data_IF_454225321930
#
_entry.id   IF_454225321930
#
_cell.length_a   1.000
_cell.length_b   1.000
_cell.length_c   1.000
_cell.angle_alpha   90.00
_cell.angle_beta   90.00
_cell.angle_gamma   90.00
#
_symmetry.space_group_name_H-M   'P 1'
#
loop_
_entity.id
_entity.type
_entity.pdbx_description
1 polymer ?
#
# COMPACT_ATOMS: atom_id res chain seq x y z
N UNK A 1 13.50 27.50 11.53
CA UNK A 1 14.98 27.35 12.40
C UNK A 1 14.85 26.60 12.67
N UNK A 2 15.76 25.09 13.58
CA UNK A 2 15.84 24.36 14.46
C UNK A 2 16.54 24.17 15.43
N UNK A 3 16.69 24.32 16.22
CA UNK A 3 18.34 24.24 17.09
C UNK A 3 17.51 22.88 18.27
N UNK A 4 18.93 22.35 18.48
CA UNK A 4 18.74 21.07 19.42
C UNK A 4 19.54 21.98 20.52
N UNK A 5 18.83 22.39 21.72
CA UNK A 5 19.64 23.31 23.08
C UNK A 5 20.47 22.10 23.80
N UNK A 6 20.41 20.85 23.56
CA UNK A 6 21.05 19.96 24.41
C UNK A 6 22.36 20.19 25.03
N UNK A 7 22.87 21.06 26.44
CA UNK A 7 23.93 20.95 26.99
C UNK A 7 24.52 19.12 27.20
N UNK A 8 25.26 18.77 26.53
CA UNK A 8 26.05 17.30 27.09
C UNK A 8 27.39 17.72 28.18
N UNK A 9 27.04 16.90 29.37
CA UNK A 9 28.50 16.52 30.16
C UNK A 9 28.88 15.54 30.43
N UNK A 10 29.87 14.86 29.75
CA UNK A 10 30.73 13.60 30.14
C UNK A 10 29.58 12.94 29.23
N UNK A 11 28.73 12.88 28.05
CA UNK A 11 27.98 12.00 27.50
C UNK A 11 26.24 11.76 28.32
N UNK A 12 25.93 13.13 29.13
CA UNK A 12 24.95 13.02 29.41
C UNK A 12 24.07 14.41 29.51
N UNK A 13 23.16 14.39 29.03
CA UNK A 13 22.17 15.98 28.31
C UNK A 13 22.00 16.73 30.05
N UNK A 14 22.40 17.80 30.30
CA UNK A 14 22.59 18.29 31.55
C UNK A 14 21.17 19.31 31.51
N UNK A 15 20.65 19.40 32.57
CA UNK A 15 19.39 21.12 32.57
C UNK A 15 20.19 21.77 33.35
N UNK A 16 20.64 22.75 32.69
CA UNK A 16 20.65 24.04 33.91
C UNK A 16 19.84 24.11 34.72
N UNK A 17 20.62 24.52 36.20
CA UNK A 17 19.95 24.57 37.61
C UNK A 17 19.35 26.41 38.02
N UNK A 18 20.21 27.34 36.77
CA UNK A 18 19.55 28.92 37.24
C UNK A 18 19.05 28.80 35.27
N UNK A 19 18.21 30.17 35.41
CA UNK A 19 17.51 30.39 34.21
C UNK A 19 18.61 31.41 33.61
N UNK A 20 18.68 30.77 31.98
CA UNK A 20 19.73 31.41 30.94
C UNK A 20 18.87 32.45 29.91
N UNK A 21 19.56 33.16 29.42
CA UNK A 21 19.41 33.95 27.94
C UNK A 21 19.85 33.29 27.02
N UNK A 22 19.07 32.62 25.83
CA UNK A 22 19.56 32.86 24.64
C UNK A 22 19.29 33.99 23.31
N UNK A 23 20.41 34.22 22.69
CA UNK A 23 19.73 34.68 21.97
C UNK A 23 20.36 33.82 20.09
N UNK A 24 19.30 34.58 20.04
CA UNK A 24 18.75 33.54 18.23
C UNK A 24 19.32 34.63 17.08
N UNK A 25 20.05 34.60 16.26
CA UNK A 25 19.84 35.99 15.16
C UNK A 25 18.84 34.99 14.22
N UNK A 26 18.01 36.36 13.47
CA UNK A 26 16.71 35.76 12.42
C UNK A 26 17.02 36.42 11.37
N UNK A 27 16.89 35.91 10.38
CA UNK A 27 17.39 36.12 9.04
C UNK A 27 16.75 37.55 8.89
N UNK A 28 17.46 37.81 7.82
CA UNK A 28 16.38 39.81 7.66
C UNK A 28 15.68 39.96 6.73
N UNK A 29 15.03 38.78 5.98
CA UNK A 29 14.15 38.40 5.34
C UNK A 29 12.86 38.07 6.07
N UNK A 30 12.81 37.20 7.40
CA UNK A 30 11.38 37.44 8.32
C UNK A 30 10.85 38.48 8.55
N UNK A 31 9.24 38.38 8.56
CA UNK A 31 8.70 39.64 9.22
C UNK A 31 8.80 38.87 10.79
N UNK A 32 9.47 39.57 11.69
CA UNK A 32 9.68 39.29 12.98
C UNK A 32 8.75 39.61 13.51
N UNK A 33 7.40 39.87 13.03
CA UNK A 33 5.83 40.38 13.86
C UNK A 33 4.97 38.65 13.91
N UNK A 34 5.77 37.77 13.02
CA UNK A 34 5.11 36.79 12.62
C UNK A 34 5.75 35.67 13.17
N UNK A 35 6.89 35.57 13.77
CA UNK A 35 8.02 35.22 14.59
C UNK A 35 7.28 33.80 15.56
N UNK A 36 7.20 32.41 15.36
CA UNK A 36 6.95 31.70 16.30
C UNK A 36 7.58 31.64 17.02
N UNK A 37 7.80 30.43 18.18
CA UNK A 37 8.76 30.22 19.00
C UNK A 37 8.10 28.65 19.63
N UNK A 38 8.56 27.90 19.22
CA UNK A 38 8.55 26.37 19.88
C UNK A 38 8.91 25.67 21.02
N UNK A 39 8.90 25.03 21.56
CA UNK A 39 9.72 23.94 22.48
C UNK A 39 9.03 22.39 22.57
N UNK A 40 10.47 21.90 22.36
CA UNK A 40 10.08 20.63 22.33
C UNK A 40 10.44 19.75 23.03
N UNK A 41 9.82 18.53 24.19
CA UNK A 41 10.42 17.72 24.96
C UNK A 41 11.42 16.88 24.25
N UNK A 42 11.50 16.91 23.32
CA UNK A 42 12.87 15.49 22.96
C UNK A 42 13.54 16.11 22.01
N UNK A 43 14.74 15.34 21.37
CA UNK A 43 15.98 15.73 21.03
C UNK A 43 15.17 16.26 19.24
N UNK A 44 15.66 16.68 18.63
CA UNK A 44 15.46 16.29 16.95
C UNK A 44 15.12 15.53 16.16
N UNK A 45 16.09 14.62 16.44
CA UNK A 45 15.79 13.10 16.01
C UNK A 45 14.56 11.86 16.78
N UNK A 46 14.41 12.48 18.21
CA UNK A 46 13.58 12.22 18.54
C UNK A 46 11.93 12.66 18.07
N UNK A 47 11.91 13.96 17.71
CA UNK A 47 10.95 14.81 17.43
C UNK A 47 10.60 14.68 15.97
N UNK A 48 8.98 13.40 16.18
CA UNK A 48 8.34 12.72 15.28
C UNK A 48 8.36 14.30 14.29
N UNK A 49 8.40 14.25 13.39
CA UNK A 49 7.19 15.12 12.57
C UNK A 49 6.57 15.93 12.94
N UNK A 50 6.21 17.26 12.70
CA UNK A 50 6.25 18.10 13.87
C UNK A 50 4.92 17.68 14.84
N UNK A 51 4.72 17.96 16.04
CA UNK A 51 3.03 18.48 16.72
C UNK A 51 2.96 17.12 17.32
N UNK A 52 3.41 16.13 18.46
CA UNK A 52 2.99 15.62 18.97
C UNK A 52 2.99 15.95 20.44
N UNK A 53 3.83 16.62 20.65
CA UNK A 53 4.03 17.32 22.07
C UNK A 53 4.35 18.87 22.24
N UNK A 54 3.42 19.35 22.64
CA UNK A 54 3.73 21.18 23.10
C UNK A 54 3.50 21.12 24.40
N UNK A 55 4.55 21.26 24.99
CA UNK A 55 4.13 22.01 26.68
C UNK A 55 3.45 23.31 26.49
N UNK A 56 2.63 23.94 27.35
CA UNK A 56 1.77 25.25 27.44
C UNK A 56 3.11 26.22 27.32
N UNK A 57 3.38 26.33 26.88
CA UNK A 57 4.29 27.92 26.78
C UNK A 57 3.71 28.52 25.61
N UNK A 58 2.70 29.38 25.50
CA UNK A 58 2.15 30.43 24.87
C UNK A 58 3.49 30.97 24.04
N UNK A 59 3.40 31.35 23.06
CA UNK A 59 3.50 31.78 21.92
C UNK A 59 3.72 33.86 22.32
N UNK A 60 4.71 34.43 22.36
CA UNK A 60 4.79 35.81 23.10
C UNK A 60 4.17 35.96 24.58
N UNK A 61 4.34 35.33 25.39
CA UNK A 61 4.40 35.75 26.44
C UNK A 61 4.45 37.09 26.79
N UNK A 62 3.07 37.34 27.37
CA UNK A 62 3.16 38.74 27.92
C UNK A 62 4.01 39.40 28.59
N UNK A 63 4.67 38.89 29.48
CA UNK A 63 5.55 38.83 30.14
C UNK A 63 6.81 39.51 29.42
N UNK A 64 7.11 39.60 28.51
CA UNK A 64 8.35 39.99 28.03
C UNK A 64 9.55 39.34 27.44
N UNK A 65 9.12 37.92 28.54
CA UNK A 65 10.44 36.84 28.57
C UNK A 65 10.74 36.81 27.03
N UNK A 66 9.86 37.00 25.69
CA UNK A 66 10.62 36.41 24.43
C UNK A 66 10.12 37.73 23.89
N UNK A 67 11.21 38.36 23.04
CA UNK A 67 11.67 39.55 22.53
C UNK A 67 12.26 39.84 21.17
N UNK A 68 12.63 40.60 20.35
CA UNK A 68 13.33 40.68 19.55
C UNK A 68 14.45 41.99 19.95
N UNK A 69 15.30 41.64 20.02
CA UNK A 69 16.40 42.96 20.03
C UNK A 69 17.44 43.14 18.93
N UNK A 70 17.20 44.09 17.87
CA UNK A 70 17.40 44.35 17.09
C UNK A 70 17.19 43.39 16.16
N UNK A 71 18.37 42.66 15.18
CA UNK A 71 18.05 41.82 14.41
C UNK A 71 18.12 39.90 15.32
N UNK A 72 17.96 39.90 16.97
CA UNK A 72 18.06 38.96 17.35
C UNK A 72 16.96 38.68 18.09
N UNK A 73 16.43 37.36 17.98
CA UNK A 73 15.18 36.71 19.08
C UNK A 73 15.91 36.37 20.69
N UNK A 74 15.40 36.82 21.43
CA UNK A 74 16.09 37.39 22.98
C UNK A 74 15.10 35.88 23.65
N UNK A 75 15.25 35.11 24.31
CA UNK A 75 14.50 34.05 25.31
C UNK A 75 14.93 34.34 26.72
N UNK A 76 14.58 35.03 27.83
CA UNK A 76 15.28 35.36 29.01
C UNK A 76 14.17 34.56 29.90
N UNK A 77 15.12 33.79 31.29
CA UNK A 77 14.32 33.14 32.49
C UNK A 77 14.26 31.59 31.95
N UNK A 78 14.65 31.13 30.91
CA UNK A 78 14.37 29.99 30.53
C UNK A 78 15.35 28.78 31.27
N UNK A 79 14.78 27.41 31.56
CA UNK A 79 16.03 26.42 32.22
C UNK A 79 15.41 25.66 31.08
N UNK A 80 14.89 25.40 29.87
CA UNK A 80 14.40 24.62 28.90
C UNK A 80 15.63 23.75 27.81
N UNK A 81 16.89 24.19 28.27
CA UNK A 81 17.99 24.19 27.27
C UNK A 81 18.78 22.49 27.75
N UNK A 82 17.55 22.01 26.88
CA UNK A 82 17.75 20.67 27.38
C UNK A 82 17.08 19.86 26.49
N UNK A 83 16.53 20.39 25.63
CA UNK A 83 15.26 19.88 24.85
C UNK A 83 15.51 20.74 23.48
N UNK A 84 14.77 20.45 21.93
CA UNK A 84 14.91 21.11 21.04
C UNK A 84 14.33 22.78 20.76
N UNK A 85 14.33 23.78 20.22
CA UNK A 85 13.80 24.85 19.51
C UNK A 85 13.57 24.71 18.64
N UNK A 86 12.19 24.77 18.06
CA UNK A 86 12.37 25.46 16.29
C UNK A 86 11.84 27.51 16.60
N UNK A 87 12.22 27.59 15.42
CA UNK A 87 11.61 29.05 15.36
C UNK A 87 11.07 29.64 14.16
N UNK A 88 9.97 30.21 13.55
CA UNK A 88 9.29 29.62 12.25
C UNK A 88 8.94 31.24 12.07
N UNK A 89 8.19 31.64 10.59
CA UNK A 89 7.93 32.53 10.41
C UNK A 89 6.52 32.21 9.70
N UNK A 90 5.55 32.54 10.57
CA UNK A 90 4.14 32.09 10.53
C UNK A 90 4.17 32.93 8.80
N UNK A 91 3.61 31.44 7.83
CA UNK A 91 2.91 32.03 6.69
C UNK A 91 1.62 33.09 6.41
N UNK A 92 1.14 33.68 6.14
CA UNK A 92 -0.32 34.19 5.58
C UNK A 92 -1.13 33.00 4.99
N UNK A 93 -1.94 32.48 5.13
CA UNK A 93 -2.73 32.11 4.67
C UNK A 93 -3.07 32.60 3.11
N UNK A 94 -3.68 32.18 2.32
CA UNK A 94 -3.95 32.32 0.34
C UNK A 94 -5.49 32.48 1.20
N UNK A 95 -6.12 33.00 0.49
CA UNK A 95 -7.79 33.67 0.05
C UNK A 95 -7.78 33.06 -1.12
N UNK A 96 -8.24 31.64 -0.96
CA UNK A 96 -8.52 30.56 -2.10
C UNK A 96 -9.23 31.55 -2.79
N UNK A 97 -10.97 32.14 -2.24
CA UNK A 97 -11.89 31.88 -3.66
C UNK A 97 -11.50 33.48 -4.61
N UNK A 98 -10.08 34.11 -4.40
CA UNK A 98 -9.96 34.83 -5.62
C UNK A 98 -9.03 35.17 -6.33
N UNK A 99 -8.37 33.68 -6.52
CA UNK A 99 -7.21 32.95 -7.59
C UNK A 99 -7.71 33.54 -8.85
N UNK A 100 -6.73 33.99 -9.61
CA UNK A 100 -6.86 34.03 -11.02
C UNK A 100 -6.61 33.23 -11.77
N UNK A 101 -7.14 32.61 -12.67
CA UNK A 101 -6.72 31.81 -13.35
C UNK A 101 -5.03 32.07 -14.01
N UNK A 102 -4.13 31.07 -13.97
CA UNK A 102 -3.09 30.86 -14.01
C UNK A 102 -2.31 29.27 -13.45
N UNK A 103 -0.72 29.49 -12.97
CA UNK A 103 -0.26 28.53 -12.68
C UNK A 103 0.64 29.24 -11.70
N UNK A 104 0.72 28.30 -10.87
CA UNK A 104 1.68 28.48 -9.33
C UNK A 104 1.97 27.56 -8.50
N UNK A 105 3.20 28.00 -8.24
CA UNK A 105 3.79 27.14 -6.78
C UNK A 105 3.02 27.43 -5.83
N UNK A 106 2.80 26.36 -4.93
CA UNK A 106 2.43 26.81 -3.37
C UNK A 106 2.64 25.88 -2.36
N UNK A 107 2.39 26.42 -1.14
CA UNK A 107 2.70 25.64 0.02
C UNK A 107 1.45 25.04 0.44
N UNK A 108 1.47 23.98 0.70
CA UNK A 108 0.32 23.07 1.49
C UNK A 108 0.35 22.72 3.05
N UNK A 109 -0.25 22.91 3.26
CA UNK A 109 -0.42 23.34 5.11
C UNK A 109 -1.12 22.38 5.61
N UNK A 110 -1.25 21.18 6.38
CA UNK A 110 -2.06 20.60 6.97
C UNK A 110 -2.06 20.62 8.57
N UNK A 111 -3.71 20.89 8.44
CA UNK A 111 -3.94 21.14 10.50
C UNK A 111 -4.85 20.32 10.90
N UNK A 112 -4.72 20.29 12.22
CA UNK A 112 -5.85 19.49 12.63
C UNK A 112 -7.49 20.00 12.64
N UNK A 113 -8.04 18.86 12.11
CA UNK A 113 -9.73 19.49 12.28
C UNK A 113 -10.05 20.09 13.32
N UNK A 114 -10.02 19.26 14.52
CA UNK A 114 -10.35 20.08 15.64
C UNK A 114 -9.80 21.32 16.26
N UNK A 115 -8.51 21.20 15.73
CA UNK A 115 -7.28 22.45 16.56
C UNK A 115 -6.88 22.78 15.35
N UNK A 116 -7.22 24.01 14.23
CA UNK A 116 -6.82 24.09 13.01
C UNK A 116 -6.06 25.40 13.45
N UNK A 117 -5.55 26.02 14.23
CA UNK A 117 -4.02 26.58 14.58
C UNK A 117 -3.17 25.59 14.79
N UNK A 118 -3.38 24.30 14.94
CA UNK A 118 -2.41 23.22 15.25
C UNK A 118 -2.19 22.24 14.22
N UNK A 119 -0.77 22.23 13.49
CA UNK A 119 -0.80 21.31 12.27
C UNK A 119 -0.65 19.76 12.75
N UNK A 120 -1.12 19.15 11.56
CA UNK A 120 -1.65 17.75 11.80
C UNK A 120 -0.35 16.86 11.05
N UNK A 121 0.15 15.30 11.96
CA UNK A 121 0.72 14.99 11.45
C UNK A 121 1.06 14.72 9.98
N UNK A 122 -0.01 14.72 9.04
CA UNK A 122 -0.10 14.76 7.76
C UNK A 122 -0.08 15.48 6.94
N UNK A 123 0.90 17.03 7.70
CA UNK A 123 1.25 17.94 7.33
C UNK A 123 2.97 17.50 6.66
N UNK A 124 3.37 16.48 7.07
CA UNK A 124 4.80 15.92 7.03
C UNK A 124 4.75 15.00 6.14
N UNK A 125 3.83 14.17 5.57
CA UNK A 125 3.30 13.15 4.82
C UNK A 125 3.61 14.12 3.28
N UNK A 126 3.67 15.33 3.08
CA UNK A 126 3.73 16.20 2.33
C UNK A 126 5.47 16.38 1.90
N UNK A 127 5.63 16.38 0.60
CA UNK A 127 7.09 16.62 0.33
C UNK A 127 7.20 18.09 0.48
N UNK A 128 7.62 18.67 0.71
CA UNK A 128 8.27 20.47 0.72
C UNK A 128 8.70 20.74 -0.73
N UNK A 129 7.72 21.91 -1.12
CA UNK A 129 7.90 22.79 -2.22
C UNK A 129 7.63 21.60 -3.69
N UNK A 130 6.71 20.57 -2.97
CA UNK A 130 5.99 20.06 -4.24
C UNK A 130 4.95 20.37 -4.94
N UNK A 131 3.90 21.22 -4.37
CA UNK A 131 2.43 21.42 -4.52
C UNK A 131 2.80 22.74 -5.56
N UNK A 132 2.02 22.27 -6.52
CA UNK A 132 1.07 23.22 -7.58
C UNK A 132 0.05 23.09 -7.87
N UNK A 133 -0.57 24.27 -8.55
CA UNK A 133 -1.64 24.73 -8.51
C UNK A 133 -2.17 25.48 -9.76
N UNK A 134 -3.03 24.64 -10.74
CA UNK A 134 -3.58 25.06 -11.51
C UNK A 134 -5.09 25.89 -11.12
N UNK A 135 -5.18 27.05 -12.19
CA UNK A 135 -6.58 27.25 -12.14
C UNK A 135 -6.72 27.90 -13.61
N UNK A 136 -8.11 27.12 -13.63
CA UNK A 136 -8.85 27.36 -15.39
C UNK A 136 -10.41 27.45 -15.07
N UNK A 137 -10.88 28.76 -15.43
CA UNK A 137 -11.97 28.99 -15.50
C UNK A 137 -12.60 28.88 -14.06
N UNK A 138 -11.63 29.66 -13.19
CA UNK A 138 -11.93 29.71 -11.27
C UNK A 138 -12.19 28.23 -10.77
N UNK A 139 -11.82 27.26 -11.86
CA UNK A 139 -11.89 25.55 -11.06
C UNK A 139 -10.08 25.32 -10.56
N UNK A 140 -9.92 25.10 -9.32
CA UNK A 140 -8.57 24.64 -8.98
C UNK A 140 -8.08 23.78 -8.81
N UNK A 141 -6.89 23.08 -9.57
CA UNK A 141 -6.38 21.45 -9.38
C UNK A 141 -4.50 21.80 -9.18
N UNK A 142 -5.15 20.85 -7.72
CA UNK A 142 -3.93 20.99 -6.77
C UNK A 142 -3.22 19.65 -7.03
N UNK A 143 -1.95 19.77 -7.28
CA UNK A 143 -0.79 18.18 -6.69
C UNK A 143 0.23 18.42 -6.33
N UNK A 144 0.49 17.42 -5.29
CA UNK A 144 1.48 17.42 -4.61
C UNK A 144 2.14 16.26 -4.29
N UNK A 145 3.48 16.08 -4.23
CA UNK A 145 4.65 14.67 -4.00
C UNK A 145 3.68 14.40 -2.38
N UNK A 146 4.12 13.54 -2.01
CA UNK A 146 3.52 12.55 -0.16
C UNK A 146 5.08 12.19 -0.03
N UNK A 147 5.43 11.89 0.84
CA UNK A 147 6.59 11.10 1.94
C UNK A 147 5.89 10.21 3.45
N UNK A 148 6.89 8.69 2.89
CA UNK A 148 6.86 8.15 3.92
C UNK A 148 7.23 8.80 5.36
N UNK A 149 6.39 9.16 6.47
CA UNK A 149 6.51 9.68 8.00
C UNK A 149 7.12 8.49 8.98
N UNK A 150 7.81 8.69 9.94
CA UNK A 150 8.45 8.27 11.17
C UNK A 150 7.58 8.56 12.24
N UNK A 151 6.65 7.70 12.92
CA UNK A 151 5.35 7.81 14.10
C UNK A 151 6.28 6.87 14.82
N UNK A 152 6.59 6.95 16.27
CA UNK A 152 7.03 6.42 17.42
C UNK A 152 7.95 5.48 16.95
N UNK A 153 8.90 5.73 16.17
CA UNK A 153 9.81 4.93 15.55
C UNK A 153 9.82 4.03 14.54
N UNK A 154 8.51 3.95 13.79
CA UNK A 154 8.20 3.29 12.95
C UNK A 154 7.85 3.90 11.77
N UNK A 155 8.14 3.28 10.56
CA UNK A 155 8.35 3.96 8.93
C UNK A 155 7.08 3.69 8.53
N UNK A 156 6.19 4.46 7.44
CA UNK A 156 5.19 4.09 7.32
C UNK A 156 4.83 5.25 6.17
N UNK A 157 4.02 4.90 5.39
CA UNK A 157 3.59 5.83 4.27
C UNK A 157 2.16 5.98 4.15
N UNK A 158 1.21 7.03 3.44
CA UNK A 158 -0.14 6.96 3.38
C UNK A 158 -0.73 5.70 2.12
N UNK A 159 -2.19 4.90 2.74
CA UNK A 159 -2.07 4.12 1.42
C UNK A 159 -3.40 4.53 0.67
N UNK A 160 -4.04 5.47 1.35
CA UNK A 160 -4.87 6.47 0.89
C UNK A 160 -5.58 7.65 1.45
N UNK A 161 -5.68 8.80 -0.17
CA UNK A 161 -6.06 10.26 0.67
C UNK A 161 -7.54 10.45 -0.06
N UNK A 162 -8.03 11.04 0.53
CA UNK A 162 -9.45 10.99 -0.07
C UNK A 162 -9.66 12.81 0.49
N UNK A 163 -10.60 13.75 -0.49
CA UNK A 163 -10.86 14.61 0.05
C UNK A 163 -12.33 15.08 0.24
N UNK A 164 -13.02 15.33 1.12
CA UNK A 164 -14.24 15.50 1.81
C UNK A 164 -14.82 16.89 1.52
N UNK A 165 -16.08 16.68 0.86
CA UNK A 165 -17.01 18.09 0.91
C UNK A 165 -17.82 18.51 2.16
N UNK A 166 -17.48 19.81 2.58
CA UNK A 166 -18.18 19.96 3.94
C UNK A 166 -19.40 21.01 3.96
N UNK A 167 -20.69 20.12 4.53
CA UNK A 167 -21.94 20.57 4.09
C UNK A 167 -22.77 21.50 5.10
N UNK A 168 -21.87 22.12 6.07
CA UNK A 168 -21.92 23.25 6.82
C UNK A 168 -22.93 22.71 8.37
N UNK A 169 -22.96 21.19 8.60
CA UNK A 169 -23.32 20.54 9.68
C UNK A 169 -22.36 20.25 10.33
N UNK A 170 -22.35 20.89 11.33
CA UNK A 170 -21.41 20.32 12.94
C UNK A 170 -22.64 19.88 13.86
N UNK A 171 -21.02 19.21 14.24
CA UNK A 171 -21.29 18.39 15.59
C UNK A 171 -20.05 18.43 16.43
N UNK A 172 -20.34 18.86 17.63
CA UNK A 172 -19.94 19.14 18.54
C UNK A 172 -18.90 20.35 18.19
N UNK A 173 -19.41 21.45 17.36
CA UNK A 173 -18.22 22.56 17.04
C UNK A 173 -17.50 22.15 15.55
N UNK A 174 -17.45 20.67 15.08
CA UNK A 174 -16.88 20.34 14.04
C UNK A 174 -17.86 19.69 12.92
N UNK A 175 -16.78 20.19 11.80
CA UNK A 175 -17.77 20.03 10.53
C UNK A 175 -17.91 18.05 10.33
N UNK A 176 -19.49 17.95 9.82
CA UNK A 176 -19.69 16.60 9.80
C UNK A 176 -19.02 16.31 7.98
N UNK A 177 -18.44 15.50 7.84
CA UNK A 177 -17.86 14.86 6.67
C UNK A 177 -18.22 13.52 6.61
N UNK A 178 -19.24 13.54 5.28
CA UNK A 178 -20.08 12.10 5.28
C UNK A 178 -19.48 11.70 4.25
N UNK A 179 -19.18 12.51 2.78
CA UNK A 179 -18.72 11.75 1.44
C UNK A 179 -17.07 12.03 1.28
N UNK A 180 -16.30 10.98 0.86
CA UNK A 180 -15.23 10.82 0.83
C UNK A 180 -14.74 10.45 -0.50
N UNK A 181 -14.04 11.19 -1.61
CA UNK A 181 -13.53 10.73 -2.71
C UNK A 181 -12.30 10.56 -3.20
N UNK A 182 -11.54 9.69 -3.36
CA UNK A 182 -10.10 9.70 -3.26
C UNK A 182 -9.49 10.64 -4.18
N UNK A 183 -8.29 10.91 -3.59
CA UNK A 183 -7.25 11.80 -4.78
C UNK A 183 -7.06 10.64 -6.26
N UNK A 184 -6.95 11.86 -7.41
CA UNK A 184 -6.43 11.13 -8.47
C UNK A 184 -4.84 10.73 -8.10
N UNK A 185 -4.00 9.58 -8.22
CA UNK A 185 -3.29 9.16 -8.21
C UNK A 185 -2.25 8.62 -9.24
N UNK A 186 -1.51 9.46 -9.24
CA UNK A 186 -0.20 9.82 -10.43
C UNK A 186 1.12 8.46 -10.31
N UNK A 187 1.35 8.40 -9.37
CA UNK A 187 2.26 7.41 -9.33
C UNK A 187 2.66 6.96 -7.92
N UNK A 188 3.17 5.50 -7.94
CA UNK A 188 3.06 4.82 -6.46
C UNK A 188 4.55 4.69 -6.09
N UNK A 189 4.57 4.60 -4.90
CA UNK A 189 6.15 4.12 -4.35
C UNK A 189 6.07 2.65 -4.76
N UNK A 190 7.57 2.72 -5.39
CA UNK A 190 7.94 0.85 -5.68
C UNK A 190 8.97 0.66 -4.89
N UNK A 191 9.21 -0.80 -4.50
CA UNK A 191 10.58 -1.19 -3.96
C UNK A 191 11.77 -1.20 -5.01
N UNK A 192 12.96 -1.90 -4.33
CA UNK A 192 14.12 -1.30 -5.30
C UNK A 192 13.99 -2.28 -6.53
N UNK A 193 12.92 -3.31 -6.80
CA UNK A 193 12.83 -4.66 -7.44
C UNK A 193 11.90 -3.70 -8.52
N UNK A 194 10.57 -3.02 -7.82
CA UNK A 194 9.74 -2.78 -8.90
C UNK A 194 8.37 -3.21 -8.64
N UNK A 195 8.67 -4.04 -7.59
CA UNK A 195 6.79 -4.61 -6.92
C UNK A 195 6.31 -3.29 -5.65
N UNK A 196 4.87 -3.45 -5.66
CA UNK A 196 4.52 -2.71 -4.45
C UNK A 196 4.55 -3.30 -3.14
N UNK A 197 5.43 -3.95 -3.18
CA UNK A 197 5.82 -5.17 -1.62
C UNK A 197 6.62 -4.22 -0.95
N UNK A 198 6.42 -2.84 -0.72
CA UNK A 198 7.23 -1.83 0.17
C UNK A 198 7.81 -1.82 1.15
N UNK A 199 6.71 -2.32 2.12
CA UNK A 199 6.87 -3.27 3.23
C UNK A 199 5.92 -4.19 3.62
N UNK A 200 6.06 -4.60 5.23
CA UNK A 200 5.36 -5.83 5.35
C UNK A 200 3.80 -5.47 5.51
N UNK A 201 3.42 -4.28 5.27
CA UNK A 201 2.02 -3.83 5.56
C UNK A 201 1.61 -4.19 4.24
N UNK A 202 2.19 -3.75 3.29
CA UNK A 202 1.85 -3.69 1.73
C UNK A 202 1.62 -5.07 1.27
N UNK A 203 2.77 -6.19 1.55
CA UNK A 203 2.70 -7.46 1.60
C UNK A 203 1.47 -8.44 2.60
N UNK A 204 1.34 -7.75 3.55
CA UNK A 204 0.47 -8.30 4.07
C UNK A 204 -1.09 -8.18 3.76
N UNK A 205 -1.43 -7.09 3.58
CA UNK A 205 -3.09 -6.20 4.07
C UNK A 205 -3.02 -5.64 2.34
N UNK A 206 -2.25 -6.06 1.14
CA UNK A 206 -2.32 -5.64 -0.45
C UNK A 206 -2.74 -4.17 -0.31
N UNK A 207 -1.70 -3.28 0.23
CA UNK A 207 -1.45 -1.43 0.53
C UNK A 207 -0.80 -1.43 -0.54
N UNK A 208 -1.20 -0.11 -1.65
CA UNK A 208 -0.45 0.26 -2.38
C UNK A 208 -0.23 2.08 -1.98
N UNK A 209 0.72 2.86 -1.81
CA UNK A 209 1.42 4.01 -1.61
C UNK A 209 1.32 4.64 -2.96
N UNK A 210 0.26 5.93 -2.49
CA UNK A 210 0.17 6.86 -4.21
C UNK A 210 1.87 7.84 -2.80
N UNK A 211 2.76 8.42 -4.67
CA UNK A 211 3.77 9.04 -3.99
C UNK A 211 3.32 10.14 -4.96
N UNK A 212 2.88 10.79 -5.63
CA UNK A 212 2.26 11.59 -6.53
C UNK A 212 0.94 11.95 -6.63
N UNK A 213 0.26 13.05 -6.17
CA UNK A 213 -1.37 13.00 -6.05
C UNK A 213 -1.93 14.17 -6.27
N UNK A 214 -3.29 14.60 -7.17
CA UNK A 214 -3.69 15.65 -7.06
C UNK A 214 -5.20 15.14 -6.93
N UNK A 215 -6.11 16.55 -7.59
CA UNK A 215 -7.47 16.84 -7.12
C UNK A 215 -8.17 17.94 -7.73
N UNK A 216 -8.85 18.06 -8.15
CA UNK A 216 -9.95 19.32 -8.43
C UNK A 216 -10.18 19.52 -7.20
N UNK A 217 -10.54 21.06 -6.87
CA UNK A 217 -11.07 21.34 -5.26
C UNK A 217 -12.38 21.31 -4.69
N UNK A 218 -13.05 20.76 -4.15
CA UNK A 218 -14.60 20.78 -3.61
C UNK A 218 -15.07 22.33 -3.57
N UNK A 219 -16.47 22.08 -4.13
CA UNK A 219 -17.00 22.92 -3.97
C UNK A 219 -17.39 23.77 -2.41
N UNK A 220 -16.99 23.07 -1.60
CA UNK A 220 -17.00 24.06 -0.31
C UNK A 220 -15.31 24.48 -0.08
N UNK A 221 -14.51 24.50 -0.78
CA UNK A 221 -13.39 25.17 -0.98
C UNK A 221 -13.16 26.24 -0.51
N UNK A 222 -13.84 27.00 -1.29
CA UNK A 222 -13.08 28.32 -1.79
C UNK A 222 -14.68 29.40 -0.47
N UNK A 223 -15.37 28.54 0.03
CA UNK A 223 -16.10 28.98 1.50
C UNK A 223 -15.11 28.89 2.45
N UNK A 224 -14.73 27.80 2.72
CA UNK A 224 -13.94 27.10 3.57
C UNK A 224 -12.22 27.75 3.63
N UNK A 225 -11.99 28.38 2.93
CA UNK A 225 -11.02 28.32 2.60
C UNK A 225 -9.74 27.46 2.45
N UNK A 226 -9.74 26.48 2.35
CA UNK A 226 -9.22 25.26 2.28
C UNK A 226 -10.29 23.79 1.86
N UNK A 227 -9.45 23.08 2.22
CA UNK A 227 -9.83 21.45 1.79
C UNK A 227 -9.97 20.46 3.16
N UNK A 228 -10.97 19.60 3.43
CA UNK A 228 -10.76 18.59 4.35
C UNK A 228 -10.15 17.20 3.53
N UNK A 229 -8.94 16.59 4.27
CA UNK A 229 -8.54 15.37 3.43
C UNK A 229 -8.00 14.52 4.84
N UNK A 230 -8.59 13.24 4.04
CA UNK A 230 -8.44 12.29 5.30
C UNK A 230 -7.57 11.04 5.12
N UNK A 231 -6.75 10.68 5.66
CA UNK A 231 -5.63 10.14 5.52
C UNK A 231 -5.72 8.76 5.71
N UNK A 232 -5.23 7.57 5.34
CA UNK A 232 -5.19 6.45 5.51
C UNK A 232 -3.81 5.91 6.13
N UNK A 233 -3.71 5.75 6.78
CA UNK A 233 -1.98 5.38 7.19
C UNK A 233 -2.41 3.79 7.99
N UNK A 234 -1.40 2.99 7.68
CA UNK A 234 -2.04 1.73 8.07
C UNK A 234 -1.07 1.47 9.47
N UNK A 235 -0.02 1.98 9.72
CA UNK A 235 0.55 2.14 11.14
C UNK A 235 -0.55 2.81 11.82
N UNK A 236 -1.28 3.81 11.37
CA UNK A 236 -2.48 4.38 13.19
C UNK A 236 -3.38 3.37 13.37
N UNK A 237 -3.88 2.62 12.04
CA UNK A 237 -4.73 1.18 12.45
C UNK A 237 -4.29 0.51 14.04
N UNK A 238 -2.87 -0.06 13.63
CA UNK A 238 -2.15 -0.80 14.69
C UNK A 238 -1.97 -0.09 15.60
N UNK A 239 -1.59 1.11 15.66
CA UNK A 239 -1.51 1.70 17.05
C UNK A 239 -2.85 2.14 17.77
N UNK A 240 -4.17 1.99 17.40
CA UNK A 240 -5.28 2.14 17.51
C UNK A 240 -6.08 0.34 18.04
N UNK A 241 -5.41 -0.35 17.66
CA UNK A 241 -5.40 -2.05 18.12
C UNK A 241 -6.32 -2.22 17.26
N UNK A 242 -6.21 -1.75 15.36
CA UNK A 242 -7.05 -2.08 14.52
C UNK A 242 -6.19 -3.20 13.19
N UNK A 243 -6.60 -3.53 12.31
CA UNK A 243 -6.45 -4.32 11.29
C UNK A 243 -5.76 -3.11 10.45
N UNK A 244 -4.19 -3.51 10.01
CA UNK A 244 -3.92 -2.79 9.48
C UNK A 244 -4.24 -2.40 8.20
N UNK A 245 -4.46 -1.63 7.15
CA UNK A 245 -5.58 -1.98 5.96
C UNK A 245 -6.89 -1.39 6.01
N UNK A 246 -7.32 -1.48 7.18
CA UNK A 246 -8.71 -1.48 7.54
C UNK A 246 -9.43 0.32 7.50
N UNK A 247 -8.90 1.33 7.34
CA UNK A 247 -9.02 2.61 7.02
C UNK A 247 -9.97 2.92 8.63
N UNK A 248 -10.08 2.16 9.74
CA UNK A 248 -10.79 2.55 11.05
C UNK A 248 -9.55 3.52 11.62
N UNK A 249 -8.57 3.64 11.58
CA UNK A 249 -7.30 4.62 12.59
C UNK A 249 -7.38 6.05 11.02
N UNK A 250 -7.99 5.94 10.03
CA UNK A 250 -8.24 7.34 9.37
C UNK A 250 -8.31 8.29 10.14
N UNK A 251 -7.82 9.75 9.67
CA UNK A 251 -7.56 11.08 10.58
C UNK A 251 -7.65 12.04 9.34
N UNK A 252 -8.67 12.82 9.74
CA UNK A 252 -8.90 14.06 9.05
C UNK A 252 -8.20 15.61 9.24
N UNK A 253 -6.96 15.83 8.33
CA UNK A 253 -6.66 16.96 8.21
C UNK A 253 -7.37 18.71 7.06
N UNK A 254 -7.33 19.49 7.89
CA UNK A 254 -7.69 20.88 7.01
C UNK A 254 -6.37 20.91 6.51
N UNK A 255 -6.82 21.22 5.04
CA UNK A 255 -5.44 21.79 4.08
C UNK A 255 -5.82 23.42 4.11
N UNK A 256 -4.53 23.76 3.81
CA UNK A 256 -4.77 25.31 3.72
C UNK A 256 -3.96 26.38 2.47
N UNK A 257 -3.71 26.42 1.82
CA UNK A 257 -2.34 27.32 0.68
C UNK A 257 -1.74 28.71 1.11
N UNK A 258 -0.36 28.48 1.10
CA UNK A 258 -0.24 29.77 1.61
C UNK A 258 1.16 30.04 0.59
N UNK A 259 1.83 30.97 0.19
CA UNK A 259 2.96 31.65 -0.36
C UNK A 259 3.07 31.42 -2.09
N UNK A 260 1.79 31.75 -2.59
CA UNK A 260 1.14 31.52 -4.30
C UNK A 260 2.13 32.40 -4.87
N UNK A 261 3.25 31.93 -5.51
CA UNK A 261 3.89 32.35 -6.64
C UNK A 261 3.83 32.05 -7.89
N UNK A 262 3.29 33.03 -8.44
CA UNK A 262 2.56 32.60 -10.13
C UNK A 262 4.15 32.25 -10.56
N UNK A 263 3.58 30.88 -11.99
CA UNK A 263 4.77 30.79 -12.53
C UNK A 263 4.62 30.38 -14.34
N UNK A 264 5.55 30.46 -14.97
CA UNK A 264 5.11 30.84 -16.32
C UNK A 264 4.42 29.16 -16.43
N UNK A 265 5.11 28.23 -16.28
CA UNK A 265 4.51 27.00 -16.46
C UNK A 265 4.66 25.99 -15.49
N UNK A 266 3.64 25.11 -15.67
CA UNK A 266 4.36 23.77 -14.19
C UNK A 266 4.18 22.93 -15.39
N UNK A 267 4.85 21.87 -14.76
CA UNK A 267 4.82 20.54 -15.17
C UNK A 267 3.67 19.93 -14.28
N UNK A 268 2.57 19.86 -14.77
CA UNK A 268 1.28 18.60 -14.08
C UNK A 268 2.12 17.27 -14.37
N UNK A 269 1.88 16.67 -13.54
CA UNK A 269 1.93 15.69 -13.08
C UNK A 269 1.62 14.53 -14.11
N UNK A 270 2.14 13.49 -14.51
CA UNK A 270 1.63 12.38 -15.33
C UNK A 270 1.96 10.95 -14.99
N UNK A 271 0.52 10.05 -15.14
CA UNK A 271 0.78 8.80 -14.79
C UNK A 271 1.92 8.33 -15.34
N UNK A 272 2.51 7.17 -14.21
CA UNK A 272 3.91 6.92 -14.48
C UNK A 272 3.80 5.09 -14.60
N UNK A 273 4.67 4.16 -14.76
CA UNK A 273 4.68 3.24 -15.29
C UNK A 273 3.82 2.23 -14.10
N UNK A 274 4.12 3.07 -12.51
CA UNK A 274 3.70 2.32 -11.34
C UNK A 274 2.28 2.15 -11.38
N UNK A 275 1.58 3.08 -11.76
CA UNK A 275 0.04 3.00 -11.77
C UNK A 275 -0.21 1.73 -12.51
N UNK A 276 0.19 1.10 -13.40
CA UNK A 276 0.19 -0.23 -14.26
C UNK A 276 1.04 -1.02 -13.61
N UNK A 277 1.77 -1.15 -12.37
CA UNK A 277 2.04 -2.25 -12.08
C UNK A 277 1.13 -2.62 -10.77
N UNK A 278 0.72 -1.53 -9.65
CA UNK A 278 -0.57 -1.33 -9.11
C UNK A 278 -1.98 -2.62 -9.66
N UNK A 279 -1.99 -1.80 -10.60
CA UNK A 279 -3.30 -2.53 -11.54
C UNK A 279 -3.11 -4.07 -11.68
N UNK A 280 -1.45 -4.20 -12.41
CA UNK A 280 -1.71 -5.97 -12.69
C UNK A 280 -1.46 -6.44 -11.29
N UNK A 281 -0.46 -5.79 -9.86
CA UNK A 281 -0.61 -6.65 -8.86
C UNK A 281 -2.15 -7.29 -8.13
N UNK A 282 -3.39 -5.88 -8.11
CA UNK A 282 -4.33 -5.93 -8.13
C UNK A 282 -5.44 -7.26 -8.94
N UNK A 283 -4.68 -7.53 -10.14
CA UNK A 283 -4.91 -7.96 -11.01
C UNK A 283 -4.98 -9.51 -10.12
N UNK A 284 -3.91 -10.01 -9.94
CA UNK A 284 -2.93 -10.44 -9.40
C UNK A 284 -3.74 -11.62 -8.86
N UNK A 285 -4.13 -10.88 -7.90
CA UNK A 285 -5.18 -11.43 -6.94
C UNK A 285 -6.38 -12.46 -7.08
N UNK A 286 -6.74 -12.43 -8.04
CA UNK A 286 -7.67 -13.51 -9.08
C UNK A 286 -7.18 -14.25 -9.86
N UNK A 287 -7.97 -15.60 -9.59
CA UNK A 287 -6.91 -17.01 -9.73
C UNK A 287 -7.88 -17.58 -11.06
N UNK A 288 -7.50 -17.90 -12.14
CA UNK A 288 -8.00 -18.64 -13.19
C UNK A 288 -9.60 -19.54 -13.19
N UNK A 289 -9.49 -20.18 -11.98
CA UNK A 289 -9.53 -21.78 -11.27
C UNK A 289 -11.76 -20.96 -11.05
N UNK A 290 -11.07 -19.61 -10.36
CA UNK A 290 -12.53 -19.20 -9.85
C UNK A 290 -13.63 -18.77 -10.87
N UNK A 291 -13.19 -18.36 -11.72
CA UNK A 291 -13.87 -17.49 -12.95
C UNK A 291 -14.18 -18.20 -14.48
N UNK A 292 -15.28 -17.94 -14.72
CA UNK A 292 -15.79 -18.48 -16.56
C UNK A 292 -14.39 -18.08 -17.26
N UNK A 293 -13.59 -19.35 -18.27
CA UNK A 293 -12.75 -19.12 -19.49
C UNK A 293 -12.88 -17.61 -19.55
N UNK A 294 -13.74 -17.26 -20.27
CA UNK A 294 -14.60 -15.79 -21.35
C UNK A 294 -14.24 -14.69 -20.09
N UNK A 295 -14.59 -14.24 -18.75
CA UNK A 295 -14.29 -13.05 -18.37
C UNK A 295 -12.81 -13.27 -17.78
N UNK A 296 -12.47 -14.48 -17.13
CA UNK A 296 -10.94 -14.38 -16.74
C UNK A 296 -9.96 -14.20 -18.23
N UNK A 297 -10.55 -14.64 -19.30
CA UNK A 297 -9.74 -14.01 -20.78
C UNK A 297 -9.72 -12.76 -20.73
N UNK A 298 -10.92 -11.87 -20.70
CA UNK A 298 -10.47 -10.20 -20.62
C UNK A 298 -9.66 -9.63 -20.03
N UNK A 299 -9.39 -10.25 -18.86
CA UNK A 299 -8.74 -10.01 -17.43
C UNK A 299 -7.02 -10.11 -18.12
N UNK A 300 -6.92 -11.40 -18.59
CA UNK A 300 -5.60 -11.61 -18.60
C UNK A 300 -4.67 -10.85 -19.87
N UNK A 301 -6.04 -10.93 -20.52
CA UNK A 301 -5.65 -10.21 -22.05
C UNK A 301 -4.90 -8.34 -21.62
N UNK A 302 -5.85 -7.55 -20.84
CA UNK A 302 -5.76 -6.27 -20.46
C UNK A 302 -4.31 -6.57 -19.39
N UNK A 303 -4.10 -7.86 -18.71
CA UNK A 303 -2.66 -7.54 -17.77
C UNK A 303 -1.48 -7.89 -18.93
N UNK A 304 -1.50 -8.49 -19.96
CA UNK A 304 -0.52 -8.85 -20.63
C UNK A 304 -0.02 -7.61 -21.68
N UNK A 305 -1.32 -6.69 -22.06
CA UNK A 305 -0.85 -5.59 -22.37
C UNK A 305 0.00 -4.26 -21.23
N UNK A 306 -0.66 -3.98 -20.80
CA UNK A 306 0.13 -3.08 -19.26
C UNK A 306 1.55 -4.09 -19.04
N UNK A 307 1.54 -5.50 -18.97
CA UNK A 307 3.30 -6.10 -18.64
C UNK A 307 4.14 -5.77 -19.94
N UNK A 308 3.42 -5.77 -21.28
CA UNK A 308 4.44 -5.24 -22.28
C UNK A 308 4.89 -3.47 -21.99
N UNK A 309 4.35 -2.47 -21.48
CA UNK A 309 4.48 -0.96 -21.16
C UNK A 309 5.27 -1.48 -19.81
N UNK A 310 5.16 -1.72 -18.65
CA UNK A 310 5.95 -2.27 -17.63
C UNK A 310 7.20 -2.66 -18.49
N UNK A 311 7.47 -3.67 -18.91
CA UNK A 311 8.93 -4.53 -19.25
C UNK A 311 9.54 -3.04 -20.19
N UNK A 312 9.16 -2.41 -20.73
CA UNK A 312 9.64 -1.43 -21.51
C UNK A 312 9.97 -1.68 -23.23
N UNK A 313 8.68 -3.28 -23.36
CA UNK A 313 8.65 -3.46 -24.95
C UNK A 313 7.43 -2.63 -25.43
N UNK A 314 6.58 -2.63 -24.86
CA UNK A 314 5.71 -1.31 -25.77
C UNK A 314 5.96 0.77 -24.58
N UNK A 315 5.75 1.37 -25.42
CA UNK A 315 6.03 2.57 -24.99
C UNK A 315 5.00 3.50 -24.51
N UNK A 316 3.86 3.73 -23.48
CA UNK A 316 2.93 4.46 -23.32
C UNK A 316 2.95 5.71 -22.53
N UNK A 317 2.02 6.80 -23.57
CA UNK A 317 1.64 8.04 -22.80
C UNK A 317 0.99 8.20 -21.41
N UNK A 318 0.68 9.04 -20.98
CA UNK A 318 -0.16 9.31 -19.58
C UNK A 318 -1.91 8.48 -20.04
N UNK A 319 -2.10 9.20 -21.29
CA UNK A 319 -3.78 8.87 -21.54
C UNK A 319 -3.91 7.26 -22.14
N UNK A 320 -2.56 6.59 -22.40
CA UNK A 320 -2.61 5.44 -22.59
C UNK A 320 -2.61 4.64 -21.21
N UNK A 321 -1.66 5.29 -20.44
CA UNK A 321 -1.48 4.38 -18.77
C UNK A 321 -2.92 4.26 -18.38
N UNK A 322 -3.80 5.53 -18.24
CA UNK A 322 -4.93 5.37 -17.88
C UNK A 322 -5.73 4.98 -18.22
N UNK A 323 -5.82 4.56 -19.76
CA UNK A 323 -6.80 3.58 -20.34
C UNK A 323 -6.36 2.53 -20.13
N UNK A 324 -5.20 1.86 -20.09
CA UNK A 324 -4.91 0.77 -19.31
C UNK A 324 -5.01 0.44 -17.80
N UNK A 325 -4.83 1.01 -17.12
CA UNK A 325 -5.47 0.76 -15.66
C UNK A 325 -7.28 1.06 -15.43
N UNK A 326 -7.49 1.54 -16.44
CA UNK A 326 -8.90 1.45 -16.15
C UNK A 326 -9.57 0.13 -17.28
N UNK A 327 -8.61 -0.52 -18.30
CA UNK A 327 -9.00 -1.56 -19.06
C UNK A 327 -9.04 -2.69 -17.79
N UNK A 328 -8.05 -2.73 -17.10
CA UNK A 328 -8.06 -3.69 -15.92
C UNK A 328 -9.06 -3.90 -15.17
N UNK A 329 -9.42 -2.49 -14.28
CA UNK A 329 -10.10 -2.39 -13.74
C UNK A 329 -11.90 -2.36 -14.11
N UNK A 330 -12.23 -2.37 -15.38
CA UNK A 330 -13.19 -3.17 -15.78
C UNK A 330 -13.07 -4.30 -15.62
N UNK A 331 -12.39 -5.14 -16.45
CA UNK A 331 -11.92 -6.34 -16.59
C UNK A 331 -11.90 -7.21 -14.99
N UNK A 332 -11.43 -6.91 -14.11
CA UNK A 332 -11.47 -7.17 -12.67
C UNK A 332 -13.05 -6.71 -12.12
N UNK A 333 -13.97 -5.93 -12.45
CA UNK A 333 -15.58 -5.35 -12.44
C UNK A 333 -16.02 -6.24 -13.34
N UNK A 334 -15.58 -7.01 -14.24
CA UNK A 334 -16.72 -7.50 -15.45
C UNK A 334 -16.40 -9.28 -14.93
N UNK A 335 -15.54 -9.88 -14.32
CA UNK A 335 -15.33 -11.06 -13.48
C UNK A 335 -16.48 -11.56 -13.20
N UNK A 336 -16.64 -12.74 -13.88
CA UNK A 336 -17.88 -13.60 -13.84
C UNK A 336 -17.30 -15.02 -12.76
N UNK A 337 -17.44 -15.35 -12.16
CA UNK A 337 -17.43 -17.15 -10.65
C UNK A 337 -17.81 -18.15 -11.92
N UNK A 338 -16.93 -19.07 -11.99
CA UNK A 338 -16.95 -20.13 -12.64
C UNK A 338 -18.36 -21.41 -11.65
N UNK A 339 -19.25 -21.22 -12.39
CA UNK A 339 -19.91 -22.23 -11.82
C UNK A 339 -19.61 -24.05 -11.87
N UNK A 340 -20.35 -25.14 -10.79
CA UNK A 340 -19.68 -25.87 -11.11
C UNK A 340 -19.74 -27.00 -12.19
N UNK A 341 -20.47 -26.57 -12.99
CA UNK A 341 -19.89 -27.34 -14.50
C UNK A 341 -19.46 -26.71 -14.91
N UNK A 342 -18.87 -25.65 -15.02
CA UNK A 342 -17.66 -24.80 -15.69
C UNK A 342 -16.46 -25.06 -15.31
N UNK A 343 -16.21 -25.75 -13.57
CA UNK A 343 -15.13 -26.52 -13.48
C UNK A 343 -15.14 -27.66 -13.75
N UNK A 344 -16.14 -28.03 -13.74
CA UNK A 344 -16.48 -29.61 -13.92
C UNK A 344 -15.62 -29.91 -15.74
N UNK A 345 -16.38 -28.76 -16.73
CA UNK A 345 -16.46 -29.18 -17.79
C UNK A 345 -14.63 -28.31 -18.61
N UNK A 346 -14.18 -27.42 -18.15
CA UNK A 346 -12.48 -27.21 -18.25
C UNK A 346 -11.71 -28.64 -17.80
N UNK A 347 -12.05 -29.01 -16.58
CA UNK A 347 -11.39 -30.50 -16.08
C UNK A 347 -11.47 -31.97 -17.33
N UNK A 348 -12.91 -31.37 -18.20
CA UNK A 348 -13.36 -32.91 -18.74
C UNK A 348 -12.18 -32.69 -20.18
N UNK A 349 -12.27 -30.89 -20.35
CA UNK A 349 -11.42 -30.68 -21.59
C UNK A 349 -10.01 -30.52 -21.53
N UNK A 350 -9.53 -30.64 -20.45
CA UNK A 350 -8.27 -30.83 -20.48
C UNK A 350 -8.13 -32.58 -20.22
N UNK A 351 -8.34 -33.08 -19.54
CA UNK A 351 -8.73 -34.68 -19.49
C UNK A 351 -8.53 -35.00 -20.55
N UNK A 352 -9.17 -34.77 -21.24
CA UNK A 352 -9.63 -35.36 -23.21
C UNK A 352 -8.53 -35.01 -24.08
N UNK A 353 -7.77 -33.74 -23.28
CA UNK A 353 -6.53 -33.31 -24.11
C UNK A 353 -5.41 -34.20 -24.10
N UNK A 354 -5.58 -34.75 -23.00
CA UNK A 354 -4.06 -35.62 -22.53
C UNK A 354 -3.77 -37.33 -23.35
N UNK A 355 -2.49 -37.24 -24.04
CA UNK A 355 -2.30 -37.88 -24.59
C UNK A 355 -1.87 -39.32 -23.86
N UNK A 356 -2.49 -40.56 -24.08
CA UNK A 356 -2.44 -42.09 -23.78
C UNK A 356 -0.92 -42.48 -23.65
N UNK A 357 -0.27 -42.53 -24.37
CA UNK A 357 1.31 -42.48 -24.52
C UNK A 357 1.99 -42.56 -23.69
N UNK A 358 1.84 -41.08 -22.58
CA UNK A 358 2.38 -40.67 -21.67
C UNK A 358 2.30 -41.36 -20.36
N UNK A 359 1.18 -42.08 -20.60
CA UNK A 359 0.60 -42.56 -19.08
C UNK A 359 0.53 -43.88 -19.08
N UNK A 360 1.25 -44.77 -17.97
CA UNK A 360 0.98 -45.94 -17.57
C UNK A 360 -1.01 -46.45 -18.11
N UNK A 361 -1.11 -47.45 -18.79
CA UNK A 361 -1.98 -48.46 -18.90
C UNK A 361 -3.31 -48.34 -17.82
N UNK A 362 -2.80 -48.73 -16.56
CA UNK A 362 -3.59 -48.56 -15.89
C UNK A 362 -3.96 -47.61 -15.27
N UNK A 363 -3.67 -46.35 -14.64
CA UNK A 363 -3.84 -45.12 -14.73
C UNK A 363 -4.44 -44.37 -15.69
N UNK A 364 -4.50 -44.60 -16.54
CA UNK A 364 -4.90 -44.18 -17.86
C UNK A 364 -6.76 -44.98 -17.68
N UNK A 365 -6.61 -45.84 -17.43
CA UNK A 365 -7.91 -47.05 -17.97
C UNK A 365 -9.15 -46.41 -16.50
N UNK A 366 -7.97 -45.76 -15.47
CA UNK A 366 -8.74 -45.32 -13.98
C UNK A 366 -9.54 -44.41 -14.37
N UNK A 367 -8.64 -43.13 -15.18
CA UNK A 367 -9.24 -41.95 -15.80
C UNK A 367 -10.52 -41.97 -16.73
N UNK A 368 -10.24 -42.74 -17.56
CA UNK A 368 -11.38 -43.16 -18.85
C UNK A 368 -12.51 -43.29 -18.25
N UNK A 369 -12.45 -44.49 -16.72
CA UNK A 369 -13.37 -44.75 -16.13
C UNK A 369 -14.50 -43.97 -15.03
N UNK A 370 -13.63 -42.96 -14.95
CA UNK A 370 -14.29 -41.99 -14.29
C UNK A 370 -15.49 -41.12 -15.27
N UNK A 371 -14.45 -40.63 -16.79
CA UNK A 371 -15.33 -40.27 -17.46
C UNK A 371 -16.30 -40.54 -17.98
N UNK A 372 -16.42 -41.92 -18.50
CA UNK A 372 -17.64 -42.95 -18.53
C UNK A 372 -18.64 -42.92 -17.52
N UNK A 373 -18.30 -43.05 -16.33
CA UNK A 373 -19.18 -42.74 -14.88
C UNK A 373 -20.03 -41.47 -15.25
N UNK A 374 -19.59 -40.47 -15.62
CA UNK A 374 -19.81 -39.18 -15.38
C UNK A 374 -20.71 -38.38 -17.05
N UNK A 375 -20.41 -39.62 -18.05
CA UNK A 375 -20.99 -38.99 -19.23
C UNK A 375 -22.09 -39.02 -19.57
N UNK A 376 -22.79 -37.90 -19.70
CA UNK A 376 -24.65 -37.60 -19.99
C UNK A 376 -24.96 -36.98 -18.70
N UNK A 377 -24.25 -37.35 -17.66
CA UNK A 377 -24.96 -37.32 -16.47
C UNK A 377 -24.65 -36.32 -14.67
N UNK A 378 -23.65 -35.33 -15.55
CA UNK A 378 -23.27 -34.16 -14.79
C UNK A 378 -24.30 -32.99 -14.92
N UNK A 379 -24.85 -32.10 -13.69
CA UNK A 379 -25.59 -31.26 -14.18
C UNK A 379 -25.07 -30.63 -12.47
N UNK A 380 -25.32 -29.33 -12.58
CA UNK A 380 -25.33 -28.11 -11.78
C UNK A 380 -25.15 -28.65 -10.08
N UNK A 381 -25.94 -29.65 -9.76
CA UNK A 381 -26.12 -30.28 -8.35
C UNK A 381 -25.41 -31.36 -8.29
N UNK A 382 -25.04 -32.22 -8.77
CA UNK A 382 -22.87 -32.96 -8.94
C UNK A 382 -22.38 -32.52 -9.08
N UNK A 383 -22.47 -31.26 -10.39
CA UNK A 383 -21.01 -30.87 -10.73
C UNK A 383 -19.64 -29.97 -9.71
N UNK A 384 -20.15 -30.05 -8.45
CA UNK A 384 -18.82 -30.06 -7.59
C UNK A 384 -18.49 -31.36 -7.29
N UNK A 385 -19.05 -32.78 -7.20
CA UNK A 385 -18.49 -33.85 -6.84
C UNK A 385 -17.87 -34.64 -8.29
N UNK A 386 -18.51 -34.39 -9.31
CA UNK A 386 -17.96 -34.96 -10.66
C UNK A 386 -16.47 -33.91 -10.83
N UNK A 387 -16.39 -32.71 -10.55
CA UNK A 387 -15.11 -31.84 -10.48
C UNK A 387 -14.18 -32.53 -9.51
N UNK A 388 -14.36 -32.84 -8.33
CA UNK A 388 -13.48 -33.72 -7.64
C UNK A 388 -13.38 -35.16 -7.54
N UNK A 389 -13.97 -35.68 -8.42
CA UNK A 389 -13.80 -37.10 -9.00
C UNK A 389 -13.01 -37.08 -9.77
N UNK A 390 -13.28 -36.46 -10.91
CA UNK A 390 -12.23 -36.24 -12.41
C UNK A 390 -10.72 -35.93 -11.65
N UNK A 391 -11.04 -34.98 -11.06
CA UNK A 391 -9.35 -34.52 -11.10
C UNK A 391 -9.02 -35.34 -10.28
N UNK A 392 -9.25 -35.88 -9.11
CA UNK A 392 -8.49 -37.33 -8.75
C UNK A 392 -8.50 -37.98 -9.03
N UNK A 393 -9.08 -38.61 -10.63
CA UNK A 393 -8.52 -39.01 -11.23
C UNK A 393 -7.59 -38.89 -12.41
N UNK A 394 -7.56 -37.49 -13.05
CA UNK A 394 -6.51 -36.87 -13.26
C UNK A 394 -4.92 -37.02 -12.57
N UNK A 395 -4.95 -36.71 -11.33
CA UNK A 395 -4.18 -36.03 -10.50
C UNK A 395 -3.36 -37.82 -10.45
N UNK A 396 -4.24 -38.94 -10.33
CA UNK A 396 -3.72 -39.81 -10.16
C UNK A 396 -2.82 -40.75 -11.15
N UNK A 397 -2.98 -39.92 -12.48
CA UNK A 397 -2.10 -40.50 -13.72
C UNK A 397 -0.50 -40.69 -13.40
N UNK A 398 -0.42 -41.94 -14.03
CA UNK A 398 1.33 -42.17 -13.89
C UNK A 398 1.95 -42.00 -14.78
N UNK A 399 2.72 -40.92 -14.89
CA UNK A 399 3.76 -40.45 -16.28
C UNK A 399 4.38 -42.16 -16.43
N UNK A 400 4.56 -42.27 -17.57
CA UNK A 400 5.04 -43.52 -18.49
C UNK A 400 6.94 -43.85 -18.14
N UNK A 401 7.28 -41.97 -18.10
CA UNK A 401 8.90 -41.70 -17.77
C UNK A 401 9.42 -42.12 -16.34
N UNK A 402 8.28 -42.42 -15.49
CA UNK A 402 8.42 -42.72 -13.97
C UNK A 402 7.78 -44.61 -13.46
N UNK A 403 7.02 -44.42 -14.69
CA UNK A 403 6.72 -46.29 -14.15
C UNK A 403 8.13 -47.10 -14.55
N UNK A 404 8.19 -47.48 -13.09
CA UNK A 404 9.36 -48.98 -12.75
C UNK A 404 8.76 -50.01 -13.83
N UNK A 405 9.16 -49.94 -15.02
CA UNK A 405 8.55 -51.14 -16.13
C UNK A 405 9.70 -52.53 -15.02
N UNK A 406 8.93 -53.09 -14.14
CA UNK A 406 9.89 -54.29 -13.94
C UNK A 406 9.44 -55.63 -15.50
N UNK A 407 9.99 -56.02 -16.38
CA UNK A 407 9.40 -56.39 -17.25
C UNK A 407 9.06 -58.14 -16.76
N UNK A 408 8.57 -58.44 -17.28
CA UNK A 408 7.89 -60.10 -16.94
C UNK A 408 9.65 -61.03 -16.52
N UNK A 409 9.53 -61.37 -15.07
CA UNK A 409 10.80 -62.19 -14.51
C UNK A 409 10.70 -62.74 -13.39
N UNK A 410 12.01 -63.15 -13.34
CA UNK A 410 12.13 -63.72 -12.33
C UNK A 410 13.41 -63.10 -11.38
N UNK A 411 12.94 -62.07 -10.57
CA UNK A 411 14.13 -61.29 -9.62
C UNK A 411 14.57 -61.83 -8.58
N UNK A 412 15.53 -61.66 -8.68
CA UNK A 412 16.17 -61.72 -7.20
C UNK A 412 16.25 -60.48 -6.21
N UNK A 413 15.79 -60.56 -5.07
CA UNK A 413 15.17 -59.79 -4.03
C UNK A 413 16.22 -60.02 -2.76
N UNK A 414 16.49 -58.94 -2.51
CA UNK A 414 17.28 -58.78 -0.93
C UNK A 414 15.87 -59.40 0.21
N UNK A 415 15.50 -59.99 0.51
CA UNK A 415 14.37 -59.90 1.67
C UNK A 415 15.27 -60.18 2.64
N UNK A 416 14.84 -59.44 4.01
CA UNK A 416 15.18 -59.22 5.52
C UNK A 416 13.94 -59.67 6.22
N UNK A 417 13.53 -60.80 6.94
CA UNK A 417 12.72 -61.01 8.07
C UNK A 417 12.73 -60.05 9.29
N UNK A 418 11.71 -59.47 9.54
CA UNK A 418 11.73 -58.88 11.15
C UNK A 418 11.01 -59.55 11.82
N UNK A 419 11.52 -59.19 13.35
CA UNK A 419 10.52 -59.66 14.39
C UNK A 419 9.27 -58.75 14.32
N UNK A 420 8.26 -59.11 15.58
CA UNK A 420 7.39 -57.93 15.69
C UNK A 420 7.72 -56.56 16.34
N UNK A 421 8.81 -56.37 17.01
CA UNK A 421 9.77 -55.20 18.06
C UNK A 421 10.71 -54.62 16.50
N UNK A 422 10.49 -55.11 15.41
CA UNK A 422 11.22 -54.45 14.16
C UNK A 422 12.76 -54.79 14.31
N UNK A 423 13.28 -56.19 14.91
CA UNK A 423 14.37 -56.20 14.79
C UNK A 423 14.53 -57.28 14.08
N UNK A 424 15.89 -57.91 13.84
CA UNK A 424 16.45 -58.85 12.50
C UNK A 424 16.08 -60.16 13.22
N UNK A 425 15.43 -60.89 12.37
CA UNK A 425 14.58 -62.16 12.54
C UNK A 425 15.74 -62.83 12.45
N UNK A 426 16.01 -64.26 13.49
CA UNK A 426 17.17 -65.21 13.26
C UNK A 426 17.12 -66.36 11.95
N UNK A 427 15.56 -66.05 11.88
CA UNK A 427 15.19 -67.10 10.54
C UNK A 427 16.14 -66.38 9.23
N UNK A 428 16.36 -65.05 9.40
CA UNK A 428 17.21 -64.69 8.60
C UNK A 428 18.43 -65.38 7.88
N UNK A 429 18.98 -66.03 8.74
CA UNK A 429 20.05 -67.19 8.56
C UNK A 429 19.49 -68.44 7.86
N UNK A 430 18.65 -68.54 7.53
CA UNK A 430 17.93 -69.77 7.00
C UNK A 430 17.53 -68.60 5.32
N UNK A 431 17.25 -67.57 5.35
CA UNK A 431 17.00 -67.11 4.09
C UNK A 431 18.09 -67.15 3.05
N UNK A 432 17.80 -68.02 2.29
CA UNK A 432 19.17 -68.18 1.54
C UNK A 432 19.20 -67.67 0.03
N UNK A 433 17.69 -67.25 -0.17
CA UNK A 433 17.17 -66.52 -1.86
C UNK A 433 15.95 -65.93 -1.73
N UNK A 434 15.24 -64.82 -1.48
CA UNK A 434 13.95 -64.24 -2.05
C UNK A 434 14.64 -64.36 -3.41
N UNK A 435 13.17 -64.59 -4.45
CA UNK A 435 12.46 -64.28 -5.64
C UNK A 435 11.15 -63.61 -5.57
N UNK A 436 11.03 -62.98 -6.61
CA UNK A 436 9.73 -61.72 -6.59
C UNK A 436 9.43 -61.88 -8.16
N UNK A 437 8.35 -62.86 -8.51
CA UNK A 437 7.59 -63.21 -9.45
C UNK A 437 6.83 -62.20 -10.27
N UNK A 438 6.92 -61.71 -10.67
CA UNK A 438 5.87 -60.86 -11.51
C UNK A 438 4.98 -61.44 -12.82
N UNK A 439 3.64 -61.97 -12.48
CA UNK A 439 3.49 -62.02 -13.24
C UNK A 439 1.83 -61.41 -13.51
N UNK A 440 1.70 -61.28 -14.80
CA UNK A 440 0.48 -60.87 -15.70
C UNK A 440 -0.82 -61.31 -15.10
N UNK A 441 -1.99 -60.52 -14.38
CA UNK A 441 -3.01 -60.74 -13.87
C UNK A 441 -3.45 -60.74 -15.71
N UNK A 442 -4.35 -61.21 -16.15
CA UNK A 442 -4.88 -61.56 -16.73
C UNK A 442 -6.62 -60.87 -17.07
N UNK A 443 -6.74 -60.29 -18.10
CA UNK A 443 -7.98 -58.86 -18.01
C UNK A 443 -8.94 -60.26 -17.83
#
# INVERSE_FOLDING_TARGET
MIYNLGINVNGTTVKPTRAVELRVKIPEDWDTSKIEVQWYDAPVYQIFNPIENFGNSSYKNEDGSIRMDGDELVITGTTCVYNTLAISEKSDKTDISEIKDGVYNVNVTMWQQAQPDRLSMSNSAVVNDSARLVVENGKKHIYFDTQGITIAGRYGYSNGIFWANNEQTEENGLPVLSEYTPLDYYSYYLNDSGSTDMDSYAEQYDLYYPKTVGFEFPESADRDDGVYLNFFVPIMDELQNKVPGSGEGCRTAFMTLSGLTPVAEINEPTHDKSVLVVAVDKASKYTADNYTEESYKVLSDAVAKAQKVIDGTTSANDSEIVALDKEISDAISGLKEATGLDKYNKVLKNAKALNEAEYTAESWADLQAVIAAQEGKVTEANADQAFADLQSAVDALVPMSTAVSMEKGVYEVQATLTNQDGTASDLNAGLKSARYIQIKTAM
#
